data_IF_462516472576
#
_entry.id   IF_462516472576
#
_cell.length_a   1.000
_cell.length_b   1.000
_cell.length_c   1.000
_cell.angle_alpha   90.00
_cell.angle_beta   90.00
_cell.angle_gamma   90.00
#
_symmetry.space_group_name_H-M   'P 1'
#
loop_
_entity.id
_entity.type
_entity.pdbx_description
1 polymer ?
#
# COMPACT_ATOMS: atom_id res chain seq x y z
N UNK A 1 -5.99 -13.15 -20.88
CA UNK A 1 -5.10 -12.40 -20.35
C UNK A 1 -5.33 -11.60 -19.14
N UNK A 2 -4.57 -11.93 -18.03
CA UNK A 2 -4.81 -11.75 -16.48
C UNK A 2 -4.37 -9.84 -16.27
N UNK A 3 -5.19 -9.33 -15.59
CA UNK A 3 -5.19 -7.84 -15.96
C UNK A 3 -4.17 -7.79 -14.50
N UNK A 4 -2.95 -7.27 -14.78
CA UNK A 4 -1.83 -7.29 -13.73
C UNK A 4 -2.44 -6.06 -12.33
N UNK A 5 -3.62 -5.02 -12.76
CA UNK A 5 -3.70 -3.88 -12.07
C UNK A 5 -4.58 -5.07 -11.13
N UNK A 6 -5.66 -5.80 -11.35
CA UNK A 6 -6.70 -6.48 -10.55
C UNK A 6 -5.90 -7.84 -9.87
N UNK A 7 -4.98 -8.72 -10.55
CA UNK A 7 -4.12 -9.44 -9.90
C UNK A 7 -3.40 -8.75 -8.96
N UNK A 8 -2.24 -8.09 -8.90
CA UNK A 8 -2.24 -7.11 -8.02
C UNK A 8 -2.73 -6.96 -7.14
N UNK A 9 -3.98 -5.52 -7.05
CA UNK A 9 -4.56 -5.60 -5.81
C UNK A 9 -5.11 -6.59 -5.23
N UNK A 10 -5.22 -7.79 -5.62
CA UNK A 10 -5.84 -9.17 -5.15
C UNK A 10 -4.96 -9.84 -3.87
N UNK A 11 -3.74 -9.79 -4.81
CA UNK A 11 -2.79 -10.10 -3.80
C UNK A 11 -2.56 -9.52 -2.30
N UNK A 12 -2.65 -8.00 -2.64
CA UNK A 12 -2.35 -7.40 -1.39
C UNK A 12 -3.68 -7.40 -0.48
N UNK A 13 -4.75 -7.64 -1.27
CA UNK A 13 -5.70 -7.56 -0.21
C UNK A 13 -5.86 -9.49 0.57
N UNK A 14 -5.40 -10.07 -0.35
CA UNK A 14 -5.11 -12.02 0.29
C UNK A 14 -4.38 -11.53 1.58
N UNK A 15 -3.14 -11.18 1.02
CA UNK A 15 -1.92 -10.89 2.35
C UNK A 15 -2.64 -10.23 3.47
N UNK A 16 -2.96 -9.04 3.09
CA UNK A 16 -3.47 -8.82 4.69
C UNK A 16 -4.69 -9.48 5.03
N UNK A 17 -5.52 -10.43 4.51
CA UNK A 17 -6.52 -11.26 5.31
C UNK A 17 -5.96 -12.65 5.81
N UNK A 18 -4.76 -12.74 4.79
CA UNK A 18 -3.81 -13.79 5.63
C UNK A 18 -3.20 -13.41 6.91
N UNK A 19 -2.55 -12.37 6.89
CA UNK A 19 -2.16 -11.72 8.12
C UNK A 19 -3.05 -11.61 9.42
N UNK A 20 -3.98 -11.08 8.99
CA UNK A 20 -5.19 -10.67 10.08
C UNK A 20 -5.72 -11.94 10.67
N UNK A 21 -5.64 -13.11 9.89
CA UNK A 21 -5.92 -14.45 10.65
C UNK A 21 -5.24 -15.48 11.20
N UNK A 22 -4.27 -14.42 10.89
CA UNK A 22 -3.01 -15.76 11.79
C UNK A 22 -2.96 -15.32 13.14
N UNK A 23 -3.12 -16.60 14.23
CA UNK A 23 -3.45 -16.62 15.50
C UNK A 23 -1.86 -17.01 16.39
N UNK A 24 -0.97 -17.23 15.79
CA UNK A 24 0.16 -17.11 16.29
C UNK A 24 0.93 -16.09 16.34
N UNK A 25 0.44 -15.05 16.42
CA UNK A 25 1.41 -13.77 16.92
C UNK A 25 0.06 -12.30 17.40
N UNK A 26 0.57 -11.47 18.08
CA UNK A 26 -0.38 -10.46 18.37
C UNK A 26 -0.42 -9.76 17.50
N UNK A 27 -1.18 -9.54 16.89
CA UNK A 27 -1.25 -8.35 15.46
C UNK A 27 -1.59 -7.26 15.90
N UNK A 28 -2.37 -6.99 17.14
CA UNK A 28 -2.57 -5.90 18.03
C UNK A 28 -1.37 -4.69 17.59
N UNK A 29 -0.23 -4.83 17.89
CA UNK A 29 0.06 -3.85 18.19
C UNK A 29 1.54 -4.28 17.10
N UNK A 30 0.79 -4.39 15.96
CA UNK A 30 2.46 -4.49 15.04
C UNK A 30 1.61 -4.23 13.49
N UNK A 31 2.44 -3.56 12.55
CA UNK A 31 1.90 -3.08 11.79
C UNK A 31 2.96 -3.09 10.53
N UNK A 32 2.53 -2.98 9.04
CA UNK A 32 3.92 -3.39 7.89
C UNK A 32 3.24 -2.34 6.80
N UNK A 33 3.91 -1.74 6.60
CA UNK A 33 3.58 -0.86 4.73
C UNK A 33 4.15 -1.90 3.58
N UNK A 34 3.94 -1.99 2.45
CA UNK A 34 4.25 -2.87 1.48
C UNK A 34 4.46 -1.81 0.52
N UNK A 35 5.37 -1.75 -0.45
CA UNK A 35 5.82 -1.23 -1.64
C UNK A 35 6.48 -1.89 -2.52
N UNK A 36 5.44 -2.44 -3.90
CA UNK A 36 6.06 -3.08 -4.66
C UNK A 36 6.86 -2.89 -6.26
N UNK A 37 7.53 -2.96 -6.73
CA UNK A 37 7.37 -2.49 -8.23
C UNK A 37 7.63 -4.00 -9.21
N UNK A 38 6.79 -4.01 -10.27
CA UNK A 38 6.79 -5.26 -10.85
C UNK A 38 6.54 -4.25 -12.61
N UNK A 39 7.78 -5.19 -13.56
CA UNK A 39 8.32 -5.15 -14.71
C UNK A 39 7.44 -6.15 -15.60
N UNK A 40 7.04 -5.98 -16.29
CA UNK A 40 5.98 -7.20 -17.05
C UNK A 40 6.67 -6.93 -18.87
N UNK A 41 7.44 -8.02 -18.84
CA UNK A 41 8.01 -7.88 -20.46
C UNK A 41 8.86 -6.90 -20.68
N UNK A 42 9.47 -6.33 -19.72
CA UNK A 42 10.35 -5.00 -20.15
C UNK A 42 9.89 -4.07 -20.40
N UNK A 43 8.39 -3.64 -20.60
CA UNK A 43 7.63 -2.91 -21.04
C UNK A 43 6.70 -2.30 -20.29
N UNK A 44 5.95 -2.89 -19.24
CA UNK A 44 5.53 -2.16 -18.42
C UNK A 44 5.91 -2.34 -16.73
N UNK A 45 5.64 -1.09 -16.34
CA UNK A 45 5.99 -0.91 -14.84
C UNK A 45 5.29 -0.88 -14.15
N UNK A 46 4.75 -1.70 -12.97
CA UNK A 46 3.37 -1.54 -12.14
C UNK A 46 3.93 -1.77 -10.95
N UNK A 47 3.12 -0.13 -10.40
CA UNK A 47 3.81 0.45 -8.99
C UNK A 47 2.44 0.26 -7.86
N UNK A 48 2.69 -0.73 -6.73
CA UNK A 48 1.65 -0.96 -5.95
C UNK A 48 2.24 -0.68 -4.56
N UNK A 49 1.31 -0.03 -3.95
CA UNK A 49 1.75 1.05 -2.49
C UNK A 49 0.81 0.45 -1.19
N UNK A 50 1.03 0.74 -0.59
CA UNK A 50 0.22 0.33 0.85
C UNK A 50 1.11 0.91 2.43
N UNK A 51 0.55 2.62 2.10
CA UNK A 51 1.29 2.56 3.37
C UNK A 51 1.74 3.93 2.94
N UNK A 52 2.84 4.51 3.74
CA UNK A 52 3.66 6.19 3.38
C UNK A 52 4.87 5.16 2.76
N UNK A 53 5.62 3.97 2.77
CA UNK A 53 6.70 3.75 1.78
C UNK A 53 6.53 4.70 0.18
N UNK A 54 7.68 4.37 -0.10
CA UNK A 54 7.30 5.51 -1.51
C UNK A 54 8.32 4.71 -2.41
N UNK A 55 7.98 4.71 -3.85
CA UNK A 55 8.67 4.30 -5.35
C UNK A 55 9.36 5.27 -5.91
N UNK A 56 10.46 6.06 -6.05
CA UNK A 56 10.47 6.75 -7.03
C UNK A 56 11.28 6.45 -7.94
N UNK A 57 11.42 6.79 -9.45
CA UNK A 57 11.99 6.76 -10.83
C UNK A 57 12.65 7.85 -10.87
N UNK A 58 13.99 7.44 -11.29
CA UNK A 58 15.27 8.34 -11.86
C UNK A 58 14.88 8.32 -13.07
N UNK A 59 15.01 9.29 -13.79
CA UNK A 59 14.72 9.16 -15.27
C UNK A 59 15.52 10.49 -16.13
N UNK A 60 16.62 10.81 -16.79
CA UNK A 60 17.16 11.99 -17.03
C UNK A 60 18.09 12.88 -16.30
N UNK A 61 18.45 12.64 -14.89
CA UNK A 61 18.29 13.17 -13.81
C UNK A 61 17.46 13.47 -12.85
N UNK A 62 16.24 13.10 -13.29
CA UNK A 62 15.37 13.51 -12.36
C UNK A 62 15.02 12.60 -11.27
N UNK A 63 14.03 12.75 -10.07
CA UNK A 63 13.41 11.60 -9.84
C UNK A 63 12.03 12.32 -9.73
N UNK A 64 10.84 10.86 -10.24
CA UNK A 64 9.73 10.90 -10.34
C UNK A 64 8.82 10.24 -9.00
N UNK A 65 8.41 10.62 -8.03
CA UNK A 65 7.37 9.91 -7.68
C UNK A 65 6.60 9.14 -8.29
N UNK A 66 6.16 7.46 -8.03
CA UNK A 66 5.53 6.42 -8.85
C UNK A 66 4.60 6.22 -7.36
N UNK A 67 4.34 6.49 -6.47
CA UNK A 67 3.56 5.75 -5.60
C UNK A 67 3.08 7.22 -4.87
N UNK A 68 1.78 7.19 -4.49
CA UNK A 68 1.36 8.05 -3.17
C UNK A 68 1.13 6.95 -1.84
N UNK A 69 1.83 8.37 -1.23
CA UNK A 69 1.41 7.96 0.49
C UNK A 69 0.03 7.92 1.23
N UNK A 70 0.30 6.66 1.53
CA UNK A 70 -1.11 6.73 2.77
C UNK A 70 -0.13 7.14 4.46
N UNK A 71 -1.24 8.39 4.52
CA UNK A 71 -0.55 8.67 5.65
C UNK A 71 -2.17 9.22 6.35
N UNK A 72 -2.55 8.49 7.57
CA UNK A 72 -4.05 8.51 8.18
C UNK A 72 -4.26 10.10 8.87
N UNK A 73 -3.00 11.12 8.63
CA UNK A 73 -3.21 12.28 8.62
C UNK A 73 -3.28 13.27 7.83
N UNK A 74 -3.13 12.33 6.51
CA UNK A 74 -3.74 13.25 4.93
C UNK A 74 -5.44 13.47 4.57
N UNK A 75 -5.89 14.97 4.80
CA UNK A 75 -7.31 14.48 5.05
C UNK A 75 -7.93 13.62 4.09
N UNK A 76 -7.46 13.36 2.78
CA UNK A 76 -8.09 12.46 1.64
C UNK A 76 -8.14 11.24 1.95
N UNK A 77 -7.33 10.47 2.74
CA UNK A 77 -7.24 9.51 3.60
C UNK A 77 -8.09 9.55 4.86
N UNK A 78 -7.72 10.59 5.84
CA UNK A 78 -8.65 10.13 6.72
C UNK A 78 -10.32 10.65 6.54
N UNK A 79 -10.73 11.41 5.03
CA UNK A 79 -12.29 11.00 4.85
C UNK A 79 -12.47 9.83 4.36
N UNK A 80 -11.39 9.34 3.83
CA UNK A 80 -11.94 7.70 2.94
C UNK A 80 -12.06 6.86 4.04
N UNK A 81 -11.32 6.56 5.50
CA UNK A 81 -11.62 5.67 6.59
C UNK A 81 -12.47 6.18 7.19
N UNK A 82 -13.29 7.31 7.19
CA UNK A 82 -14.16 7.79 8.00
C UNK A 82 -15.47 7.23 7.32
N UNK A 83 -15.73 7.23 6.07
CA UNK A 83 -16.26 6.69 5.03
C UNK A 83 -16.82 5.89 4.76
N UNK A 84 -15.44 4.95 5.18
CA UNK A 84 -15.73 3.28 5.63
C UNK A 84 -16.02 2.98 6.91
N UNK A 85 -16.53 3.82 7.67
CA UNK A 85 -16.97 3.66 9.45
C UNK A 85 -15.69 3.45 10.08
N UNK A 86 -14.51 3.69 9.96
CA UNK A 86 -12.82 3.81 10.66
C UNK A 86 -13.10 5.38 11.22
N UNK A 87 -12.08 5.23 11.99
CA UNK A 87 -11.43 6.36 12.67
C UNK A 87 -9.82 6.63 12.78
N UNK A 88 -9.62 7.75 12.93
CA UNK A 88 -8.00 8.01 13.14
C UNK A 88 -7.79 8.37 14.78
N UNK A 89 -6.77 7.54 15.48
CA UNK A 89 -6.38 8.58 16.59
C UNK A 89 -4.73 8.36 16.73
N UNK A 90 -4.95 9.57 17.61
CA UNK A 90 -3.16 9.80 17.76
C UNK A 90 -2.64 9.12 19.04
N UNK A 91 -2.49 8.06 18.65
CA UNK A 91 -1.83 6.23 19.62
C UNK A 91 -0.05 6.86 18.90
N UNK A 92 0.85 7.23 20.14
CA UNK A 92 2.22 6.98 19.96
C UNK A 92 2.90 5.68 19.33
N UNK A 93 3.37 5.66 18.63
CA UNK A 93 4.40 4.29 18.46
C UNK A 93 3.03 3.49 17.00
#
# INVERSE_FOLDING_TARGET
MVDPRRAIAKAYENTDQKILADNRTDLESGGSTAVTAILINGKALWIANVGDSRAIVSSRGKAKQMSVDHDPDDDTERSMIESKGGFVTNRPG
#
